data_IF_582048466701
#
_entry.id   IF_582048466701
#
_cell.length_a   1.000
_cell.length_b   1.000
_cell.length_c   1.000
_cell.angle_alpha   90.00
_cell.angle_beta   90.00
_cell.angle_gamma   90.00
#
_symmetry.space_group_name_H-M   'P 1'
#
loop_
_entity.id
_entity.type
_entity.pdbx_description
1 polymer ?
#
# COMPACT_ATOMS: atom_id res chain seq x y z
N UNK A 1 1.71 29.44 -8.47
CA UNK A 1 1.71 30.17 -9.85
C UNK A 1 0.52 29.29 -10.30
N UNK A 2 -0.87 29.80 -10.47
CA UNK A 2 -1.81 29.15 -11.04
C UNK A 2 -2.12 29.60 -12.55
N UNK A 3 -1.56 28.64 -13.32
CA UNK A 3 -2.04 28.88 -14.89
C UNK A 3 -1.78 27.55 -15.82
N UNK A 4 -2.79 27.09 -16.11
CA UNK A 4 -2.54 25.58 -17.44
C UNK A 4 -2.44 24.54 -17.11
N UNK A 5 -2.70 23.90 -16.91
CA UNK A 5 -2.72 22.39 -17.41
C UNK A 5 -2.43 22.18 -18.93
N UNK A 6 -1.54 22.83 -19.20
CA UNK A 6 -0.83 22.84 -20.97
C UNK A 6 -0.72 21.13 -21.25
N UNK A 7 -0.73 21.15 -22.30
CA UNK A 7 -0.01 19.48 -22.81
C UNK A 7 0.83 19.85 -23.13
N UNK A 8 1.91 20.51 -22.35
CA UNK A 8 3.02 20.44 -22.48
C UNK A 8 3.89 20.08 -21.15
N UNK A 9 2.72 20.16 -19.94
CA UNK A 9 2.78 19.66 -18.54
C UNK A 9 2.64 17.89 -18.24
N UNK A 10 1.82 18.48 -19.19
CA UNK A 10 1.60 16.56 -18.98
C UNK A 10 2.56 15.60 -19.98
N UNK A 11 3.58 16.32 -20.98
CA UNK A 11 4.31 15.75 -21.69
C UNK A 11 5.49 15.66 -20.90
N UNK A 12 6.21 16.26 -20.01
CA UNK A 12 7.10 16.70 -19.57
C UNK A 12 8.13 15.41 -18.74
N UNK A 13 7.12 14.22 -18.85
CA UNK A 13 7.71 12.95 -18.49
C UNK A 13 8.63 12.23 -19.94
N UNK A 14 9.63 12.42 -20.48
CA UNK A 14 10.51 12.19 -21.60
C UNK A 14 10.12 10.16 -21.25
N UNK A 15 9.93 9.95 -22.80
CA UNK A 15 8.99 8.24 -22.33
C UNK A 15 10.30 7.37 -22.19
N UNK A 16 11.48 7.75 -21.65
CA UNK A 16 12.53 7.01 -21.26
C UNK A 16 12.46 5.65 -20.21
N UNK A 17 11.69 5.94 -19.23
CA UNK A 17 10.94 4.43 -18.69
C UNK A 17 9.28 4.06 -18.97
N UNK A 18 9.16 3.84 -20.52
CA UNK A 18 7.89 3.34 -20.58
C UNK A 18 7.52 1.93 -19.21
N UNK A 19 6.69 2.77 -18.33
CA UNK A 19 6.26 1.72 -17.19
C UNK A 19 5.24 1.82 -17.76
N UNK A 20 4.30 0.29 -18.06
CA UNK A 20 3.19 -0.31 -18.91
C UNK A 20 1.84 0.04 -17.99
N UNK A 21 2.22 0.31 -16.75
CA UNK A 21 0.66 0.34 -15.67
C UNK A 21 1.04 1.72 -15.59
N UNK A 22 0.80 2.83 -15.86
CA UNK A 22 0.71 4.37 -15.36
C UNK A 22 -0.65 4.94 -15.74
N UNK A 23 -1.80 5.43 -14.91
CA UNK A 23 -2.42 6.24 -15.11
C UNK A 23 -2.27 7.73 -14.38
N UNK A 24 -2.82 8.45 -15.33
CA UNK A 24 -3.01 10.12 -15.22
C UNK A 24 -5.05 10.23 -14.93
N UNK A 25 -4.92 11.31 -13.92
CA UNK A 25 -6.34 11.40 -13.56
C UNK A 25 -6.39 13.19 -13.73
N UNK A 26 -6.56 13.53 -14.92
CA UNK A 26 -6.73 15.06 -15.17
C UNK A 26 -8.31 15.75 -15.03
N UNK A 27 -8.54 16.94 -14.54
CA UNK A 27 -9.76 17.14 -14.21
C UNK A 27 -10.04 18.78 -15.00
N UNK A 28 -10.56 18.74 -15.95
CA UNK A 28 -11.02 20.19 -16.32
C UNK A 28 -12.35 20.39 -16.55
N UNK A 29 -13.23 20.83 -15.51
CA UNK A 29 -14.67 21.31 -15.62
C UNK A 29 -15.05 22.17 -17.25
N UNK A 30 -15.36 21.33 -18.52
CA UNK A 30 -15.47 21.74 -19.54
C UNK A 30 -16.66 20.92 -20.58
N UNK A 31 -16.83 21.61 -21.65
CA UNK A 31 -17.92 21.22 -22.88
C UNK A 31 -17.51 20.33 -23.28
N UNK A 32 -18.25 19.20 -24.29
CA UNK A 32 -17.46 18.19 -24.91
C UNK A 32 -15.91 18.33 -25.58
N UNK A 33 -16.59 19.73 -26.73
CA UNK A 33 -15.80 20.12 -27.63
C UNK A 33 -14.27 20.83 -26.91
N UNK A 34 -14.26 21.04 -25.81
CA UNK A 34 -13.41 21.78 -24.94
C UNK A 34 -12.40 19.97 -24.92
N UNK A 35 -12.76 19.28 -24.14
CA UNK A 35 -12.34 17.72 -24.16
C UNK A 35 -11.34 17.35 -25.17
N UNK A 36 -12.68 17.26 -26.17
CA UNK A 36 -12.09 16.83 -27.66
C UNK A 36 -10.77 17.31 -28.30
N UNK A 37 -10.91 18.66 -28.07
CA UNK A 37 -9.86 19.56 -28.42
C UNK A 37 -8.33 19.45 -27.05
N UNK A 38 -8.34 18.83 -26.15
CA UNK A 38 -7.45 18.59 -25.09
C UNK A 38 -7.17 17.38 -25.67
N UNK A 39 -7.67 16.25 -25.93
CA UNK A 39 -7.29 15.02 -26.27
C UNK A 39 -6.33 14.53 -27.65
N UNK A 40 -7.28 15.46 -28.28
CA UNK A 40 -6.43 16.23 -30.00
C UNK A 40 -5.06 16.68 -29.65
N UNK A 41 -4.79 17.63 -28.59
CA UNK A 41 -3.38 18.42 -28.35
C UNK A 41 -2.80 17.18 -27.90
N UNK A 42 -2.87 16.43 -26.79
CA UNK A 42 -2.24 15.25 -26.53
C UNK A 42 -1.82 14.14 -27.16
N UNK A 43 -2.97 13.74 -27.86
CA UNK A 43 -2.34 12.68 -29.03
C UNK A 43 -1.55 13.31 -30.07
N UNK A 44 -1.36 15.00 -30.39
CA UNK A 44 -0.49 15.37 -31.36
C UNK A 44 0.96 15.50 -30.16
N UNK A 45 0.86 15.82 -29.30
CA UNK A 45 2.25 16.13 -28.90
C UNK A 45 3.02 14.86 -28.13
N UNK A 46 2.42 14.17 -27.98
CA UNK A 46 2.48 12.71 -27.94
C UNK A 46 3.34 12.15 -29.01
N UNK A 47 2.99 11.73 -30.33
CA UNK A 47 3.27 11.59 -31.42
C UNK A 47 4.61 12.43 -31.65
N UNK A 48 4.68 13.72 -31.49
CA UNK A 48 5.93 14.90 -31.37
C UNK A 48 6.70 14.20 -30.83
N UNK A 49 6.74 13.68 -29.63
CA UNK A 49 7.72 13.75 -28.59
C UNK A 49 7.91 12.28 -28.61
N UNK A 50 7.81 11.34 -28.60
CA UNK A 50 7.79 9.81 -29.85
C UNK A 50 8.93 9.62 -31.00
N UNK A 51 8.43 10.53 -31.97
CA UNK A 51 9.41 10.76 -32.77
C UNK A 51 10.82 11.27 -32.50
N UNK A 52 10.92 11.99 -31.66
CA UNK A 52 12.57 12.12 -31.27
C UNK A 52 13.10 11.54 -29.90
N UNK A 53 12.43 10.55 -29.77
CA UNK A 53 12.97 9.81 -28.79
C UNK A 53 14.00 8.51 -28.93
N UNK A 54 14.90 8.15 -28.51
CA UNK A 54 15.95 7.25 -28.82
C UNK A 54 15.54 5.73 -28.98
N UNK A 55 14.13 5.50 -27.88
CA UNK A 55 13.64 4.34 -27.99
C UNK A 55 12.11 4.66 -28.40
N UNK A 56 12.48 5.14 -29.50
CA UNK A 56 10.63 5.00 -30.06
C UNK A 56 9.85 4.29 -30.76
N UNK A 57 10.83 3.25 -30.59
CA UNK A 57 10.10 2.16 -31.33
C UNK A 57 9.55 1.20 -30.56
N UNK A 58 10.21 1.17 -29.04
CA UNK A 58 9.45 0.10 -27.94
C UNK A 58 8.52 1.45 -27.75
N UNK A 59 8.14 2.75 -27.64
CA UNK A 59 7.58 3.41 -26.78
C UNK A 59 6.08 3.24 -27.82
N UNK A 60 6.55 3.31 -29.06
CA UNK A 60 4.90 3.24 -29.97
C UNK A 60 4.55 1.45 -29.85
N UNK A 61 5.35 0.37 -29.95
CA UNK A 61 5.10 -0.71 -29.89
C UNK A 61 3.88 -0.98 -28.45
N UNK A 62 4.47 -0.29 -27.46
CA UNK A 62 4.01 -0.44 -25.86
C UNK A 62 2.67 0.46 -25.90
N UNK A 63 2.86 1.88 -26.23
CA UNK A 63 1.34 2.88 -27.00
C UNK A 63 0.49 1.56 -27.32
N UNK A 64 0.82 1.07 -28.90
CA UNK A 64 -0.42 0.37 -29.84
C UNK A 64 -0.78 -1.00 -28.68
N UNK A 65 -0.30 -1.36 -27.62
CA UNK A 65 -0.63 -2.65 -27.32
C UNK A 65 -1.74 -2.16 -25.74
N UNK A 66 -1.16 -1.34 -25.18
CA UNK A 66 -1.41 -1.26 -23.74
C UNK A 66 -1.72 0.58 -23.50
N UNK A 67 -1.71 1.36 -24.74
CA UNK A 67 -1.89 2.93 -24.09
C UNK A 67 -3.63 2.74 -24.86
N UNK A 68 -3.98 4.15 -24.12
CA UNK A 68 -5.73 4.46 -23.96
C UNK A 68 -6.16 5.94 -23.75
N UNK A 69 -6.68 6.76 -24.32
CA UNK A 69 -7.16 7.59 -23.37
C UNK A 69 -8.06 7.55 -22.81
N UNK A 70 -8.76 7.39 -21.64
CA UNK A 70 -9.72 7.57 -21.31
C UNK A 70 -10.80 8.85 -20.50
N UNK A 71 -12.31 9.01 -21.42
CA UNK A 71 -12.63 9.92 -21.10
C UNK A 71 -14.04 9.73 -19.89
N UNK A 72 -13.61 9.94 -18.53
CA UNK A 72 -15.15 10.08 -17.75
C UNK A 72 -15.86 11.32 -17.65
N UNK A 73 -17.41 11.34 -17.60
CA UNK A 73 -18.37 11.90 -17.18
C UNK A 73 -17.82 12.74 -16.19
N UNK A 74 -17.26 12.39 -15.50
CA UNK A 74 -16.60 13.51 -13.82
C UNK A 74 -15.77 12.66 -13.32
N UNK A 75 -15.01 13.37 -12.35
CA UNK A 75 -13.64 13.14 -10.99
C UNK A 75 -14.51 11.68 -10.72
N UNK A 76 -15.47 11.87 -10.05
CA UNK A 76 -15.78 10.26 -9.10
C UNK A 76 -16.01 8.88 -10.13
N UNK A 77 -16.11 9.31 -11.64
CA UNK A 77 -15.92 8.06 -12.31
C UNK A 77 -14.90 8.01 -12.81
N UNK A 78 -13.77 8.66 -13.14
CA UNK A 78 -12.23 8.50 -12.95
C UNK A 78 -11.58 7.85 -12.09
N UNK A 79 -11.84 7.96 -10.66
CA UNK A 79 -11.08 8.14 -9.47
C UNK A 79 -11.56 6.54 -9.42
N UNK A 80 -13.06 6.33 -9.63
CA UNK A 80 -13.32 4.71 -9.94
C UNK A 80 -13.16 3.48 -10.39
N UNK A 81 -12.56 4.13 -11.71
CA UNK A 81 -11.84 3.52 -13.00
C UNK A 81 -10.49 3.27 -12.27
N UNK A 82 -9.80 4.36 -12.09
CA UNK A 82 -8.40 3.97 -11.68
C UNK A 82 -8.13 3.86 -10.05
N UNK A 83 -8.96 3.58 -9.21
CA UNK A 83 -9.71 2.63 -7.95
C UNK A 83 -9.77 0.68 -8.64
N UNK A 84 -10.04 0.37 -9.80
CA UNK A 84 -10.59 -0.52 -10.04
C UNK A 84 -9.59 -0.94 -10.40
N UNK A 85 -8.89 -0.06 -11.74
CA UNK A 85 -7.60 -0.69 -12.38
C UNK A 85 -6.65 -0.66 -11.81
N UNK A 86 -5.98 -0.34 -10.46
CA UNK A 86 -4.94 -0.04 -9.58
C UNK A 86 -3.97 0.21 -10.12
N UNK A 87 -3.32 1.18 -10.91
CA UNK A 87 -2.07 0.89 -11.62
C UNK A 87 -1.21 0.82 -10.55
N UNK A 88 0.25 0.44 -11.10
CA UNK A 88 1.56 1.18 -10.24
C UNK A 88 1.84 1.87 -9.99
N UNK A 89 1.73 3.12 -10.93
CA UNK A 89 2.02 4.30 -10.75
C UNK A 89 0.61 5.55 -11.06
N UNK A 90 0.03 6.04 -10.20
CA UNK A 90 -0.42 7.16 -10.49
C UNK A 90 -0.31 8.54 -10.24
N UNK A 91 -1.07 9.17 -11.48
CA UNK A 91 -0.32 10.35 -11.75
C UNK A 91 -1.40 11.64 -11.49
N UNK A 92 -1.65 12.23 -10.30
CA UNK A 92 -2.94 13.59 -10.64
C UNK A 92 -2.50 14.82 -10.80
N UNK A 93 -3.16 15.02 -11.93
CA UNK A 93 -2.86 16.79 -12.55
C UNK A 93 -4.46 17.69 -12.84
N UNK A 94 -4.76 18.17 -10.87
CA UNK A 94 -5.38 18.73 -10.78
C UNK A 94 -5.89 20.25 -9.91
N UNK A 95 -6.75 20.72 -9.95
CA UNK A 95 -6.73 22.13 -9.48
C UNK A 95 -6.49 21.57 -8.17
N UNK A 96 -7.48 21.38 -7.82
CA UNK A 96 -7.47 20.69 -6.28
C UNK A 96 -7.81 19.04 -5.98
N UNK A 97 -6.77 19.25 -5.83
CA UNK A 97 -6.07 17.18 -5.89
C UNK A 97 -6.70 16.64 -4.65
N UNK A 98 -6.99 17.72 -3.25
CA UNK A 98 -7.22 16.69 -2.12
C UNK A 98 -8.63 15.37 -2.26
N UNK A 99 -9.67 16.05 -3.15
CA UNK A 99 -10.77 15.29 -3.29
C UNK A 99 -10.40 13.88 -3.93
N UNK A 100 -9.51 13.86 -4.65
CA UNK A 100 -8.76 13.25 -5.65
C UNK A 100 -8.22 12.10 -3.92
N UNK A 101 -7.06 12.65 -3.97
CA UNK A 101 -6.77 11.72 -2.99
C UNK A 101 -7.17 11.14 -1.62
N UNK A 102 -8.25 11.71 -1.21
CA UNK A 102 -8.99 10.93 0.14
C UNK A 102 -9.59 9.95 -0.71
N UNK A 103 -10.08 9.91 -1.74
CA UNK A 103 -10.96 8.88 -2.33
C UNK A 103 -10.02 7.65 -3.05
N UNK A 104 -8.75 8.46 -3.54
CA UNK A 104 -8.30 6.99 -4.10
C UNK A 104 -7.45 6.17 -3.14
N UNK A 105 -7.85 4.93 -3.25
CA UNK A 105 -7.60 3.59 -2.20
C UNK A 105 -6.73 2.74 -2.72
N UNK A 106 -6.46 2.60 -4.51
CA UNK A 106 -5.49 1.42 -4.89
C UNK A 106 -4.68 2.13 -5.72
N UNK A 107 -3.34 2.01 -5.49
CA UNK A 107 -2.04 2.51 -6.47
C UNK A 107 -1.18 2.16 -5.78
N UNK A 108 0.06 2.17 -6.39
CA UNK A 108 1.47 1.73 -6.60
C UNK A 108 2.15 3.04 -5.35
N UNK A 109 2.11 3.88 -6.00
CA UNK A 109 2.49 5.10 -5.74
C UNK A 109 1.70 6.36 -6.29
N UNK A 110 1.57 7.25 -5.53
CA UNK A 110 0.74 9.11 -6.06
C UNK A 110 1.31 9.72 -6.68
N UNK A 111 1.70 10.30 -7.73
CA UNK A 111 2.35 11.71 -8.10
C UNK A 111 1.35 13.01 -7.99
N UNK A 112 1.68 13.83 -7.58
CA UNK A 112 0.69 15.00 -7.10
C UNK A 112 1.33 16.51 -7.78
N UNK A 113 0.93 16.89 -8.78
CA UNK A 113 0.82 17.99 -9.52
C UNK A 113 1.71 17.83 -10.70
N UNK A 114 1.70 18.43 -12.01
CA UNK A 114 2.48 18.59 -12.92
C UNK A 114 4.02 19.09 -13.22
N UNK A 115 4.55 18.84 -11.98
CA UNK A 115 5.73 18.79 -12.03
C UNK A 115 6.64 17.06 -11.29
N UNK A 116 5.59 16.46 -10.73
CA UNK A 116 6.09 15.30 -9.61
C UNK A 116 5.57 14.16 -10.90
N UNK A 117 6.86 14.09 -12.08
CA UNK A 117 7.13 13.09 -13.01
C UNK A 117 7.73 12.45 -12.39
N UNK A 118 7.24 10.80 -13.00
CA UNK A 118 7.37 9.29 -12.17
C UNK A 118 8.97 9.18 -12.19
N UNK A 119 9.82 9.54 -13.01
CA UNK A 119 11.20 10.06 -13.08
C UNK A 119 11.82 10.41 -11.79
N UNK A 120 11.32 11.09 -11.06
CA UNK A 120 11.94 11.93 -9.30
C UNK A 120 11.26 10.63 -8.21
N UNK A 121 10.13 9.72 -8.96
CA UNK A 121 9.61 8.82 -7.59
C UNK A 121 11.04 7.56 -8.18
N UNK A 122 11.14 7.36 -9.12
CA UNK A 122 11.99 6.49 -9.52
C UNK A 122 14.07 6.33 -9.33
N UNK A 123 14.06 7.68 -8.81
CA UNK A 123 15.27 7.97 -8.37
C UNK A 123 15.64 8.80 -7.27
N UNK A 124 14.79 9.79 -7.14
CA UNK A 124 15.32 10.45 -5.98
C UNK A 124 14.77 11.38 -4.87
N UNK A 125 13.31 11.15 -4.93
CA UNK A 125 11.95 11.29 -3.89
C UNK A 125 12.39 10.75 -2.62
N UNK A 126 12.88 9.70 -2.64
CA UNK A 126 13.43 8.66 -1.22
C UNK A 126 12.28 7.55 -1.32
N UNK A 127 10.64 7.84 -1.79
CA UNK A 127 9.97 6.39 -2.44
C UNK A 127 10.88 5.14 -2.67
N UNK A 128 9.99 4.11 -2.72
CA UNK A 128 10.17 3.00 -3.36
C UNK A 128 9.92 2.30 -4.27
N UNK A 129 10.64 2.07 -6.20
CA UNK A 129 9.96 1.99 -6.95
C UNK A 129 10.00 0.43 -7.34
N UNK A 130 9.92 -0.28 -6.69
CA UNK A 130 9.31 -1.71 -6.44
C UNK A 130 8.25 -2.07 -6.10
N UNK A 131 6.96 -2.18 -6.94
CA UNK A 131 6.05 -1.25 -6.86
C UNK A 131 4.91 -2.47 -7.33
N UNK A 132 3.71 -2.83 -6.75
CA UNK A 132 2.98 -4.30 -7.40
C UNK A 132 2.34 -3.91 -8.45
N UNK A 133 2.68 -4.28 -9.75
CA UNK A 133 2.00 -4.14 -11.07
C UNK A 133 0.98 -5.04 -11.34
N UNK A 134 -0.04 -4.94 -12.81
CA UNK A 134 -0.98 -6.24 -13.31
C UNK A 134 -2.48 -5.79 -11.99
N UNK A 135 -2.86 -4.65 -11.31
CA UNK A 135 -3.84 -4.54 -10.52
C UNK A 135 -3.71 -5.30 -8.94
N UNK A 136 -2.11 -5.36 -8.79
CA UNK A 136 -2.42 -5.54 -7.93
C UNK A 136 -1.62 -5.19 -6.64
N UNK A 137 -1.94 -3.60 -6.55
CA UNK A 137 -2.14 -2.42 -6.16
C UNK A 137 -3.46 -2.54 -4.80
N UNK A 138 -4.65 -3.41 -5.64
CA UNK A 138 -5.69 -3.65 -4.92
C UNK A 138 -5.30 -4.78 -3.43
N UNK A 139 -3.99 -4.92 -3.06
CA UNK A 139 -4.06 -6.39 -2.25
C UNK A 139 -1.98 -5.96 -1.70
N UNK A 140 -1.29 -5.09 -2.23
CA UNK A 140 -0.28 -5.01 -2.04
C UNK A 140 0.35 -4.01 -1.80
N UNK A 141 0.79 -3.55 -1.20
CA UNK A 141 1.73 -2.51 -0.65
C UNK A 141 3.35 -2.25 -2.00
N UNK A 142 3.64 -1.14 -2.02
CA UNK A 142 5.17 -0.79 -2.57
C UNK A 142 6.27 -1.55 -1.52
N UNK A 143 7.26 -2.19 -2.14
CA UNK A 143 8.42 -2.60 -1.46
C UNK A 143 9.06 -1.55 0.18
N UNK A 144 8.88 -1.89 1.18
CA UNK A 144 9.48 -1.21 2.37
C UNK A 144 10.22 -1.77 3.33
N UNK A 145 10.73 -1.36 4.57
CA UNK A 145 10.99 -1.75 4.99
C UNK A 145 10.68 -3.11 5.84
N UNK A 146 9.44 -3.12 6.18
CA UNK A 146 8.35 -4.23 6.75
C UNK A 146 8.49 -5.85 6.00
N UNK A 147 8.77 -5.35 4.84
CA UNK A 147 8.98 -6.48 4.22
C UNK A 147 10.66 -7.65 4.30
N UNK A 148 11.25 -6.69 5.08
CA UNK A 148 12.38 -7.57 5.48
C UNK A 148 12.41 -7.83 7.44
N UNK A 149 11.03 -7.30 8.05
CA UNK A 149 11.36 -8.10 9.01
C UNK A 149 10.34 -8.80 9.33
N UNK A 150 10.15 -10.15 10.27
CA UNK A 150 9.52 -11.33 10.53
C UNK A 150 9.04 -10.72 12.18
N UNK A 151 7.60 -10.92 11.90
CA UNK A 151 6.78 -10.45 13.24
C UNK A 151 6.90 -12.12 14.28
N UNK A 152 7.49 -11.50 15.59
CA UNK A 152 7.39 -13.16 16.49
C UNK A 152 6.61 -12.37 17.57
N UNK A 153 5.21 -13.06 17.59
CA UNK A 153 4.90 -12.96 18.86
C UNK A 153 5.28 -13.71 20.21
N UNK A 154 5.36 -13.15 21.40
CA UNK A 154 5.14 -14.66 22.58
C UNK A 154 4.45 -13.87 23.70
N UNK A 155 3.72 -14.92 24.30
CA UNK A 155 2.49 -14.64 25.31
C UNK A 155 3.28 -15.23 26.84
N UNK A 156 3.07 -14.68 27.86
CA UNK A 156 3.32 -15.04 29.12
C UNK A 156 2.00 -14.97 29.59
N UNK A 157 1.50 -16.14 30.06
CA UNK A 157 0.93 -15.90 31.06
C UNK A 157 0.74 -16.73 32.57
N UNK A 158 0.50 -15.71 33.59
CA UNK A 158 1.20 -16.27 35.00
C UNK A 158 -0.25 -17.26 35.55
N UNK A 159 0.43 -17.84 36.61
CA UNK A 159 -0.73 -18.68 37.16
C UNK A 159 -1.89 -18.08 37.53
N UNK A 160 -2.18 -17.14 37.97
CA UNK A 160 -3.26 -16.67 38.18
C UNK A 160 -4.09 -16.44 36.83
N UNK A 161 -3.80 -15.31 35.81
CA UNK A 161 -4.30 -15.19 35.05
C UNK A 161 -4.86 -16.49 33.76
N UNK A 162 -3.80 -17.79 33.75
CA UNK A 162 -4.29 -19.28 33.48
C UNK A 162 -5.66 -19.71 33.99
N UNK A 163 -5.47 -19.47 35.33
CA UNK A 163 -6.65 -19.85 36.94
C UNK A 163 -7.89 -19.05 36.01
N UNK A 164 -8.39 -18.23 35.96
CA UNK A 164 -8.78 -16.71 35.56
C UNK A 164 -9.37 -17.22 34.33
N UNK A 165 -8.85 -17.93 33.45
CA UNK A 165 -9.03 -18.32 31.80
C UNK A 165 -9.01 -19.59 31.30
N UNK A 166 -9.01 -20.56 32.28
CA UNK A 166 -9.17 -22.03 32.60
C UNK A 166 -10.40 -22.54 32.05
N UNK A 167 -11.80 -21.97 32.46
CA UNK A 167 -12.91 -22.30 32.02
C UNK A 167 -13.39 -21.83 30.98
N UNK A 168 -13.53 -20.36 30.62
CA UNK A 168 -14.00 -19.69 29.36
C UNK A 168 -12.98 -20.61 28.04
N UNK A 169 -11.59 -20.06 28.31
CA UNK A 169 -10.85 -21.26 27.30
C UNK A 169 -11.73 -22.80 27.12
N UNK A 170 -11.80 -23.38 28.12
CA UNK A 170 -12.46 -24.63 28.05
C UNK A 170 -13.50 -24.50 27.24
N UNK A 171 -14.95 -23.57 27.24
CA UNK A 171 -16.07 -23.98 26.92
C UNK A 171 -16.07 -23.50 25.58
N UNK A 172 -15.19 -22.00 25.20
CA UNK A 172 -14.61 -22.26 23.60
C UNK A 172 -13.96 -23.40 23.25
N UNK A 173 -13.01 -23.97 23.58
CA UNK A 173 -12.73 -25.17 23.08
C UNK A 173 -13.80 -26.48 22.87
N UNK A 174 -14.81 -26.18 23.88
CA UNK A 174 -15.55 -27.49 23.69
C UNK A 174 -16.46 -27.28 23.04
N UNK A 175 -16.87 -26.02 22.58
CA UNK A 175 -17.97 -25.70 21.32
C UNK A 175 -17.39 -26.01 20.08
N UNK A 176 -16.24 -25.54 20.04
CA UNK A 176 -15.24 -26.05 19.06
C UNK A 176 -15.35 -27.74 18.42
N UNK A 177 -15.55 -28.37 19.48
CA UNK A 177 -15.62 -29.71 19.75
C UNK A 177 -13.73 -30.19 19.89
N UNK A 178 -12.94 -29.37 20.77
CA UNK A 178 -11.52 -29.39 20.78
C UNK A 178 -11.25 -30.22 22.13
N UNK A 179 -11.71 -31.63 23.17
CA UNK A 179 -11.45 -31.87 24.35
C UNK A 179 -10.33 -31.91 24.65
N UNK A 180 -9.34 -31.76 23.85
CA UNK A 180 -7.73 -31.86 24.27
C UNK A 180 -7.42 -30.55 24.58
N UNK A 181 -8.05 -29.16 23.86
CA UNK A 181 -7.64 -27.83 24.05
C UNK A 181 -8.04 -27.45 25.42
N UNK A 182 -9.53 -27.78 25.85
CA UNK A 182 -10.24 -27.76 26.79
C UNK A 182 -10.17 -28.56 27.87
N UNK A 183 -9.19 -29.49 28.07
CA UNK A 183 -8.92 -30.73 29.37
C UNK A 183 -7.42 -29.69 29.58
N UNK A 184 -6.84 -29.10 28.43
CA UNK A 184 -5.31 -28.61 28.89
C UNK A 184 -5.81 -27.26 29.85
N UNK A 185 -6.51 -26.31 29.34
CA UNK A 185 -7.11 -25.19 29.74
C UNK A 185 -7.51 -25.44 31.25
N UNK A 186 -8.56 -26.30 31.43
CA UNK A 186 -8.92 -26.58 32.56
C UNK A 186 -7.70 -27.28 33.41
N UNK A 187 -6.93 -27.99 33.20
CA UNK A 187 -5.80 -28.36 34.26
C UNK A 187 -4.81 -27.12 34.64
N UNK A 188 -5.34 -25.93 34.16
CA UNK A 188 -4.84 -25.12 35.16
C UNK A 188 -5.85 -23.87 36.09
N UNK A 189 -7.00 -24.73 36.10
CA UNK A 189 -8.01 -24.02 37.03
C UNK A 189 -7.61 -24.08 38.16
N UNK A 190 -8.57 -22.87 39.31
CA UNK A 190 -8.06 -23.06 40.55
C UNK A 190 -8.54 -24.55 41.19
N UNK A 191 -7.92 -25.50 41.61
CA UNK A 191 -7.86 -26.61 42.42
C UNK A 191 -8.73 -26.06 43.69
N UNK A 192 -10.03 -26.75 43.80
CA UNK A 192 -10.77 -26.29 45.61
C UNK A 192 -9.92 -26.98 46.29
N UNK A 193 -9.22 -26.41 46.67
CA UNK A 193 -8.25 -27.00 47.84
C UNK A 193 -7.01 -26.82 48.55
N UNK A 194 -6.73 -27.00 49.98
CA UNK A 194 -6.34 -26.07 50.47
C UNK A 194 -4.24 -26.18 50.10
N UNK A 195 -3.95 -24.77 50.15
CA UNK A 195 -2.49 -24.51 49.79
C UNK A 195 -1.75 -24.72 51.03
N UNK A 196 -0.63 -25.99 51.03
CA UNK A 196 0.61 -26.45 52.15
C UNK A 196 1.24 -25.36 52.21
N UNK A 197 1.38 -24.22 52.94
CA UNK A 197 1.94 -23.18 53.61
C UNK A 197 3.49 -24.08 54.14
N UNK A 198 3.91 -24.99 53.15
CA UNK A 198 5.46 -25.22 53.59
C UNK A 198 6.12 -25.48 52.73
N UNK A 199 7.08 -24.63 51.74
CA UNK A 199 8.14 -24.25 51.28
C UNK A 199 8.60 -22.97 50.42
N UNK A 200 9.13 -22.40 51.10
CA UNK A 200 9.54 -21.01 50.84
C UNK A 200 11.11 -20.73 51.44
N UNK A 201 11.58 -21.56 51.61
CA UNK A 201 13.25 -21.94 51.70
C UNK A 201 14.25 -21.48 50.63
N UNK A 202 14.10 -20.17 50.30
CA UNK A 202 14.66 -19.63 49.05
C UNK A 202 16.11 -18.78 50.23
N UNK A 203 17.15 -19.57 49.98
CA UNK A 203 18.47 -18.68 50.84
C UNK A 203 18.79 -17.49 49.51
N UNK A 204 19.06 -16.43 50.04
CA UNK A 204 19.27 -15.45 49.55
C UNK A 204 21.13 -15.37 49.28
N UNK A 205 21.68 -16.02 48.81
CA UNK A 205 22.71 -15.91 48.24
C UNK A 205 23.16 -16.55 46.87
N UNK A 206 23.43 -15.71 45.92
CA UNK A 206 23.72 -15.78 44.37
C UNK A 206 25.73 -15.80 44.74
N UNK A 207 26.26 -16.20 43.49
CA UNK A 207 27.37 -15.60 43.84
C UNK A 207 27.78 -14.39 42.85
N UNK A 208 28.87 -13.54 43.49
CA UNK A 208 28.82 -12.65 43.25
C UNK A 208 29.59 -13.06 41.52
N UNK A 209 29.87 -12.29 40.60
CA UNK A 209 30.44 -11.76 39.57
C UNK A 209 30.77 -10.33 38.96
N UNK A 210 31.96 -10.30 39.47
CA UNK A 210 32.69 -8.66 39.40
C UNK A 210 34.18 -9.28 38.33
N UNK A 211 33.99 -8.37 37.43
CA UNK A 211 34.94 -7.85 36.31
C UNK A 211 34.05 -7.93 35.11
N UNK A 212 34.70 -6.76 34.15
CA UNK A 212 35.48 -5.67 34.49
C UNK A 212 35.67 -5.15 32.72
N UNK A 213 35.73 -3.77 32.63
CA UNK A 213 36.17 -2.25 31.74
C UNK A 213 35.39 -2.73 30.81
#
# INVERSE_FOLDING_TARGET
>A
YPDRATAEGAGGDAPGSMDTDRTEIANDEGDTDRTDAFVRRLEKALDDDVMTQPRGSVIRESLAGRGGILVAASAAEAIAFANDYAAEHVIVIARDEQPILDALRNAGTVFVGASSSNAFGDYMTGANHVLPTGGLARSYSGLSVLDFFRWTTYQRIDRDAAQRLADDVGTLADAEGLPGHAAAARAHAASAGPRDERSTGVSPDGPGAEGQA
#
